data_IF_907607631387
#
_entry.id   IF_907607631387
#
_cell.length_a   1.000
_cell.length_b   1.000
_cell.length_c   1.000
_cell.angle_alpha   90.00
_cell.angle_beta   90.00
_cell.angle_gamma   90.00
#
_symmetry.space_group_name_H-M   'P 1'
#
loop_
_entity.id
_entity.type
_entity.pdbx_description
1 polymer ?
#
# COMPACT_ATOMS: atom_id res chain seq x y z
N UNK A 1 12.98 3.57 8.34
CA UNK A 1 12.62 3.43 7.04
C UNK A 1 12.07 4.50 5.98
N UNK A 2 11.17 5.90 6.59
CA UNK A 2 11.02 6.65 5.57
C UNK A 2 12.52 7.72 5.73
N UNK A 3 13.07 7.84 7.08
CA UNK A 3 14.42 8.77 6.50
C UNK A 3 16.02 8.03 6.31
N UNK A 4 15.29 6.84 6.34
CA UNK A 4 16.12 5.74 5.58
C UNK A 4 16.31 6.01 4.01
N UNK A 5 15.08 5.73 3.50
CA UNK A 5 14.91 6.36 1.65
C UNK A 5 15.44 7.70 1.51
N UNK A 6 14.94 8.51 2.18
CA UNK A 6 15.16 10.11 1.92
C UNK A 6 16.64 10.12 2.38
N UNK A 7 17.46 9.51 2.92
CA UNK A 7 19.04 9.99 3.45
C UNK A 7 19.48 8.80 2.12
N UNK A 8 19.15 7.99 1.62
CA UNK A 8 19.86 7.46 0.71
C UNK A 8 20.38 7.54 -0.38
N UNK A 9 21.43 7.48 -0.66
CA UNK A 9 22.60 7.95 -2.16
C UNK A 9 22.34 7.14 -3.16
N UNK A 10 21.50 7.56 -4.30
CA UNK A 10 20.81 8.97 -4.31
C UNK A 10 19.45 9.18 -3.72
N UNK A 11 18.59 9.74 -3.16
CA UNK A 11 17.80 9.91 -2.15
C UNK A 11 16.63 9.61 -2.92
N UNK A 12 16.01 9.08 -2.16
CA UNK A 12 14.60 8.93 -2.91
C UNK A 12 13.36 9.98 -2.64
N UNK A 13 12.83 10.18 -3.33
CA UNK A 13 11.46 10.86 -3.35
C UNK A 13 10.49 10.46 -2.69
N UNK A 14 9.90 10.52 -1.90
CA UNK A 14 8.99 9.87 -0.99
C UNK A 14 7.33 10.83 -1.19
N UNK A 15 6.25 10.06 -1.23
CA UNK A 15 4.92 10.84 -1.28
C UNK A 15 4.25 9.98 -0.31
N UNK A 16 4.02 10.41 1.14
CA UNK A 16 3.64 10.26 2.55
C UNK A 16 2.31 10.24 2.62
N UNK A 17 1.22 9.23 3.11
CA UNK A 17 -0.36 9.97 2.98
C UNK A 17 -0.67 10.84 3.89
N UNK A 18 0.26 10.95 5.22
CA UNK A 18 0.17 11.88 6.47
C UNK A 18 0.67 12.87 6.52
N UNK A 19 1.51 13.07 5.76
CA UNK A 19 2.65 14.42 5.23
C UNK A 19 2.12 15.53 4.20
N UNK A 20 2.12 14.34 3.07
CA UNK A 20 2.00 15.28 1.60
C UNK A 20 0.78 15.07 0.72
N UNK A 21 -0.37 14.72 1.71
CA UNK A 21 -1.73 14.85 1.13
C UNK A 21 -2.28 16.01 1.40
N UNK A 22 -2.98 16.94 0.32
CA UNK A 22 -3.77 18.16 0.49
C UNK A 22 -5.10 18.28 1.19
N UNK A 23 -4.75 19.34 2.43
CA UNK A 23 -5.91 19.46 3.04
C UNK A 23 -7.02 19.71 2.69
N UNK A 24 -8.36 19.57 2.63
CA UNK A 24 -9.39 19.92 1.22
C UNK A 24 -9.52 18.95 0.47
N UNK A 25 -8.94 18.30 0.21
CA UNK A 25 -9.03 17.51 -1.45
C UNK A 25 -9.43 15.79 -0.58
N UNK A 26 -10.31 15.47 -1.00
CA UNK A 26 -10.92 14.07 -0.83
C UNK A 26 -9.65 13.37 -0.75
N UNK A 27 -9.67 12.46 0.24
CA UNK A 27 -9.08 11.32 0.84
C UNK A 27 -8.71 10.16 -0.60
N UNK A 28 -9.84 9.56 -1.34
CA UNK A 28 -9.31 9.37 -2.82
C UNK A 28 -9.09 9.76 -3.80
N UNK A 29 -8.77 11.10 -3.78
CA UNK A 29 -8.30 11.95 -4.76
C UNK A 29 -6.84 11.83 -4.71
N UNK A 30 -6.76 12.17 -2.91
CA UNK A 30 -4.89 12.40 -2.61
C UNK A 30 -4.80 10.83 -3.35
N UNK A 31 -5.24 10.01 -2.73
CA UNK A 31 -4.34 8.47 -2.81
C UNK A 31 -4.31 7.99 -4.07
N UNK A 32 -5.34 8.40 -5.43
CA UNK A 32 -4.74 8.28 -6.81
C UNK A 32 -3.99 9.18 -7.17
N UNK A 33 -3.93 10.64 -6.95
CA UNK A 33 -3.03 11.39 -7.62
C UNK A 33 -1.89 10.75 -7.25
N UNK A 34 -0.98 10.86 -5.96
CA UNK A 34 -0.22 10.40 -5.27
C UNK A 34 0.43 8.97 -5.70
N UNK A 35 -0.05 7.62 -6.46
CA UNK A 35 -0.40 6.63 -6.93
C UNK A 35 0.40 7.20 -8.81
N UNK A 36 -0.81 8.31 -9.28
CA UNK A 36 -0.32 8.04 -10.61
C UNK A 36 1.03 8.71 -10.45
N UNK A 37 1.46 9.51 -9.79
CA UNK A 37 2.73 10.80 -9.59
C UNK A 37 3.65 9.66 -9.02
N UNK A 38 3.95 8.68 -8.70
CA UNK A 38 4.43 7.45 -8.15
C UNK A 38 5.00 6.84 -9.27
N UNK A 39 6.57 6.49 -9.08
CA UNK A 39 6.85 5.16 -9.86
C UNK A 39 6.13 3.98 -9.43
N UNK A 40 6.42 4.42 -8.09
CA UNK A 40 5.95 2.44 -6.77
C UNK A 40 5.63 2.70 -5.88
N UNK A 41 4.24 2.51 -5.26
CA UNK A 41 3.55 2.44 -4.57
C UNK A 41 3.92 1.50 -3.04
N UNK A 42 4.21 2.07 -2.23
CA UNK A 42 4.19 0.97 -1.37
C UNK A 42 3.12 0.86 -0.40
N UNK A 43 3.20 -0.19 0.06
CA UNK A 43 2.04 -0.67 0.73
C UNK A 43 2.71 -1.34 2.51
N UNK A 44 2.71 -0.57 3.62
CA UNK A 44 2.90 -0.95 4.57
C UNK A 44 1.82 -1.86 5.79
N UNK A 45 1.78 -2.78 5.73
CA UNK A 45 0.60 -3.87 6.15
C UNK A 45 0.72 -4.26 7.53
N UNK A 46 0.04 -3.85 8.29
CA UNK A 46 0.04 -4.47 9.43
C UNK A 46 -1.89 -4.63 9.78
N UNK A 47 -2.01 -5.22 11.23
CA UNK A 47 -3.59 -5.67 11.48
C UNK A 47 -4.02 -4.52 11.68
N UNK A 48 -3.83 -3.57 12.15
CA UNK A 48 -4.58 -2.18 12.02
C UNK A 48 -5.02 -1.67 10.54
N UNK A 49 -4.14 -1.72 10.00
CA UNK A 49 -4.46 -1.49 8.20
C UNK A 49 -5.06 -2.25 7.39
N UNK A 50 -5.06 -3.67 8.06
CA UNK A 50 -6.28 -4.44 7.22
C UNK A 50 -7.48 -4.32 7.43
N UNK A 51 -7.51 -3.32 9.00
CA UNK A 51 -9.17 -3.33 9.31
C UNK A 51 -9.48 -2.23 9.21
N UNK A 52 -8.90 -1.10 9.12
CA UNK A 52 -9.00 0.29 8.82
C UNK A 52 -9.31 0.69 7.75
N UNK A 53 -8.15 0.85 6.89
CA UNK A 53 -7.84 1.63 5.30
C UNK A 53 -8.13 0.67 4.53
N UNK A 54 -7.67 -1.18 4.47
CA UNK A 54 -7.82 -1.72 3.18
C UNK A 54 -9.05 -1.73 2.65
N UNK A 55 -10.04 -1.74 3.45
CA UNK A 55 -11.40 -1.97 2.90
C UNK A 55 -11.96 -0.69 2.61
N UNK A 56 -11.62 0.46 2.68
CA UNK A 56 -11.94 1.75 2.11
C UNK A 56 -11.65 1.77 0.41
N UNK A 57 -10.76 1.26 0.65
CA UNK A 57 -9.87 1.31 -1.26
C UNK A 57 -9.22 0.11 -2.20
N UNK A 58 -9.77 -0.88 -1.40
CA UNK A 58 -9.67 -2.16 -2.10
C UNK A 58 -10.00 -2.09 -3.75
N UNK A 59 -11.36 -1.92 -3.27
CA UNK A 59 -11.89 -1.19 -4.86
C UNK A 59 -11.32 -0.14 -5.62
N UNK A 60 -10.59 0.69 -5.24
CA UNK A 60 -9.83 1.74 -5.96
C UNK A 60 -8.25 1.00 -6.40
N UNK A 61 -7.33 0.57 -5.63
CA UNK A 61 -6.36 -0.48 -5.65
C UNK A 61 -6.69 -1.51 -6.79
N UNK A 62 -7.58 -1.98 -6.97
CA UNK A 62 -8.25 -3.27 -8.18
C UNK A 62 -8.11 -2.57 -9.37
N UNK A 63 -8.90 -1.06 -9.33
CA UNK A 63 -9.14 -0.66 -10.81
C UNK A 63 -7.49 -0.18 -11.13
N UNK A 64 -6.91 0.27 -10.18
CA UNK A 64 -5.34 0.94 -10.94
C UNK A 64 -4.56 -0.67 -11.12
N UNK A 65 -4.95 -1.47 -10.71
CA UNK A 65 -4.34 -2.80 -11.06
C UNK A 65 -3.15 -3.29 -10.15
N UNK A 66 -2.94 -2.25 -9.18
CA UNK A 66 -1.62 -2.04 -8.72
C UNK A 66 -1.40 -3.77 -7.72
N UNK A 67 -1.65 -4.35 -7.64
CA UNK A 67 -1.61 -6.09 -7.46
C UNK A 67 -1.78 -6.94 -8.54
N UNK A 68 -1.83 -6.82 -9.65
CA UNK A 68 -2.05 -7.50 -10.85
C UNK A 68 -0.90 -8.22 -10.91
N UNK A 69 -0.45 -9.40 -11.22
CA UNK A 69 0.62 -10.50 -11.57
C UNK A 69 1.63 -9.72 -12.20
N UNK A 70 0.92 -8.78 -13.15
CA UNK A 70 2.10 -8.24 -14.57
C UNK A 70 2.19 -6.53 -14.05
N UNK A 71 2.01 -6.43 -12.72
CA UNK A 71 1.90 -4.97 -12.41
C UNK A 71 3.28 -5.25 -11.50
N UNK A 72 4.58 -4.22 -11.44
CA UNK A 72 5.43 -3.71 -10.37
C UNK A 72 5.32 -3.26 -10.01
N UNK A 73 3.97 -2.13 -9.93
CA UNK A 73 3.73 -0.64 -9.04
C UNK A 73 3.59 -1.18 -7.84
N UNK A 74 3.10 -2.11 -7.15
CA UNK A 74 2.99 -2.17 -5.60
C UNK A 74 4.04 -2.74 -4.62
N UNK A 75 4.73 -2.29 -3.97
CA UNK A 75 5.73 -2.95 -3.11
C UNK A 75 4.99 -3.30 -1.56
N UNK A 76 4.87 -4.26 -1.34
CA UNK A 76 4.04 -4.90 0.16
C UNK A 76 5.18 -4.91 0.91
N UNK A 77 5.20 -4.72 2.29
CA UNK A 77 6.21 -4.34 3.51
C UNK A 77 4.58 -5.02 4.89
N UNK A 78 5.68 -6.19 4.74
CA UNK A 78 4.67 -6.83 6.36
C UNK A 78 5.07 -6.38 7.48
N UNK A 79 4.55 -5.32 7.89
CA UNK A 79 5.22 -4.96 9.65
C UNK A 79 5.22 -5.93 10.27
N UNK A 80 4.19 -6.79 10.83
CA UNK A 80 3.62 -7.46 11.75
C UNK A 80 2.88 -8.71 11.08
N UNK A 81 3.20 -9.83 11.75
CA UNK A 81 2.79 -11.05 10.84
C UNK A 81 1.07 -10.74 11.30
N UNK A 82 0.31 -10.36 10.08
CA UNK A 82 -1.07 -11.15 9.67
C UNK A 82 -1.76 -12.35 10.00
N UNK A 83 -2.81 -12.54 10.81
CA UNK A 83 -2.93 -14.50 10.47
C UNK A 83 -3.90 -13.83 9.63
N UNK A 84 -4.10 -15.00 9.01
CA UNK A 84 -4.82 -15.59 7.19
C UNK A 84 -6.14 -15.16 7.99
N UNK A 85 -6.91 -15.88 9.12
CA UNK A 85 -8.06 -15.88 9.56
C UNK A 85 -8.61 -14.72 9.76
N UNK A 86 -7.74 -13.55 10.21
CA UNK A 86 -8.58 -12.23 10.69
C UNK A 86 -8.49 -11.28 9.37
N UNK A 87 -8.03 -11.47 8.31
CA UNK A 87 -8.55 -10.69 6.69
C UNK A 87 -9.90 -11.31 6.16
N UNK A 88 -10.23 -9.92 6.29
CA UNK A 88 -11.81 -10.65 5.37
C UNK A 88 -12.10 -11.43 4.42
N UNK A 89 -13.05 -12.37 4.54
CA UNK A 89 -13.33 -13.41 3.23
C UNK A 89 -13.57 -12.45 1.94
N UNK A 90 -13.82 -11.24 2.08
CA UNK A 90 -14.17 -10.35 1.08
C UNK A 90 -12.90 -9.80 0.41
N UNK A 91 -11.71 -9.22 1.29
CA UNK A 91 -11.00 -8.96 0.26
C UNK A 91 -9.71 -9.96 -0.50
N UNK A 92 -10.29 -10.62 -1.58
CA UNK A 92 -9.60 -11.54 -2.42
C UNK A 92 -8.33 -11.00 -2.75
N UNK A 93 -7.94 -9.86 -2.87
CA UNK A 93 -6.86 -9.07 -3.73
C UNK A 93 -6.07 -9.84 -2.57
N UNK A 94 -5.91 -8.87 -1.53
CA UNK A 94 -5.31 -9.30 -0.42
C UNK A 94 -5.16 -10.66 0.34
N UNK A 95 -5.87 -11.38 0.11
CA UNK A 95 -5.10 -12.75 0.49
C UNK A 95 -4.49 -13.48 -0.25
N UNK A 96 -5.18 -13.06 -1.65
CA UNK A 96 -4.36 -13.53 -2.73
C UNK A 96 -2.42 -13.35 -2.62
N UNK A 97 -2.20 -11.68 -2.26
CA UNK A 97 -0.82 -11.53 -2.28
C UNK A 97 -0.76 -12.06 -0.79
N UNK A 98 -1.35 -12.28 0.18
CA UNK A 98 -0.51 -13.07 1.51
C UNK A 98 -0.08 -14.59 1.23
N UNK A 99 -1.03 -15.47 0.43
CA UNK A 99 -1.05 -16.75 0.45
C UNK A 99 0.01 -16.74 -0.95
N UNK A 100 0.33 -15.45 -2.01
CA UNK A 100 1.89 -15.58 -2.67
C UNK A 100 3.06 -15.32 -1.95
N UNK A 101 2.73 -14.68 -0.96
CA UNK A 101 4.55 -14.21 -0.25
C UNK A 101 4.86 -13.62 -0.77
N UNK A 102 4.52 -12.42 -1.46
CA UNK A 102 4.85 -11.51 -2.30
C UNK A 102 5.40 -10.25 -1.83
N UNK A 103 5.72 -10.46 -0.43
CA UNK A 103 5.42 -9.59 0.18
C UNK A 103 7.06 -9.54 1.35
N UNK A 104 7.79 -8.08 1.21
CA UNK A 104 8.79 -7.82 2.53
C UNK A 104 8.51 -7.93 3.95
N UNK A 105 8.91 -8.92 4.30
CA UNK A 105 8.69 -9.15 5.71
C UNK A 105 10.08 -7.88 6.76
N UNK A 106 9.45 -7.11 7.87
CA UNK A 106 10.22 -6.09 8.74
C UNK A 106 11.16 -6.62 9.15
#
# INVERSE_FOLDING_TARGET
MVQELENAIPPFKLCLHKRDFVPGKWIIDNIIDSIEKSHKTLFVLSEHFVQSEWCKYELEFSHFRLFDEHNDAAILILLEPIQEQTIPKRFCKLRKIMNTKTYLEW
#
